data_IF_984098979389
#
_entry.id   IF_984098979389
#
_cell.length_a   1.000
_cell.length_b   1.000
_cell.length_c   1.000
_cell.angle_alpha   90.00
_cell.angle_beta   90.00
_cell.angle_gamma   90.00
#
_symmetry.space_group_name_H-M   'P 1'
#
loop_
_entity.id
_entity.type
_entity.pdbx_description
1 polymer ?
#
# COMPACT_ATOMS: atom_id res chain seq x y z
N UNK A 1 5.58 -1.17 34.54
CA UNK A 1 6.62 -1.50 34.52
C UNK A 1 6.61 -2.98 35.10
N UNK A 2 7.69 -3.53 34.33
CA UNK A 2 7.81 -4.99 34.82
C UNK A 2 8.33 -5.53 36.13
N UNK A 3 7.49 -6.46 36.69
CA UNK A 3 8.20 -6.65 38.32
C UNK A 3 8.65 -8.16 38.49
N UNK A 4 8.76 -8.38 37.69
CA UNK A 4 9.41 -9.77 37.47
C UNK A 4 10.04 -9.86 35.91
N UNK A 5 11.25 -11.34 36.41
CA UNK A 5 11.95 -11.59 35.30
C UNK A 5 12.74 -10.56 34.77
N UNK A 6 13.56 -10.99 33.27
CA UNK A 6 14.93 -10.41 32.79
C UNK A 6 14.54 -8.61 32.65
N UNK A 7 13.36 -8.16 32.33
CA UNK A 7 12.99 -6.97 32.33
C UNK A 7 12.59 -6.47 33.79
N UNK A 8 12.85 -6.72 34.54
CA UNK A 8 12.21 -5.88 36.31
C UNK A 8 12.51 -4.75 36.23
N UNK A 9 12.13 -4.06 36.55
CA UNK A 9 12.31 -2.37 37.26
C UNK A 9 12.10 -1.44 35.67
N UNK A 10 12.09 -1.84 34.61
CA UNK A 10 12.04 -1.65 33.21
C UNK A 10 10.59 -0.80 33.36
N UNK A 11 10.37 0.52 32.25
CA UNK A 11 9.06 0.53 31.91
C UNK A 11 8.56 0.37 30.35
N UNK A 12 8.07 0.03 29.91
CA UNK A 12 7.53 -0.14 28.37
C UNK A 12 5.96 0.71 28.55
N UNK A 13 6.91 1.40 27.33
CA UNK A 13 5.40 2.87 26.84
C UNK A 13 5.01 2.25 25.69
N UNK A 14 3.81 2.57 25.50
CA UNK A 14 2.50 2.00 24.64
C UNK A 14 2.50 3.24 23.36
N UNK A 15 3.49 2.72 22.34
CA UNK A 15 3.50 3.67 21.26
C UNK A 15 2.61 4.82 21.00
N UNK A 16 0.97 4.07 21.11
CA UNK A 16 0.17 4.40 20.46
C UNK A 16 -0.52 5.97 21.86
N UNK A 17 -0.08 5.14 23.29
CA UNK A 17 -0.04 6.09 24.11
C UNK A 17 0.26 7.77 24.14
N UNK A 18 1.23 7.73 23.62
CA UNK A 18 1.62 9.04 23.46
C UNK A 18 1.09 10.18 22.26
N UNK A 19 1.10 11.09 22.35
CA UNK A 19 0.50 12.54 21.92
C UNK A 19 1.40 12.29 20.51
N UNK A 20 2.54 12.35 20.55
CA UNK A 20 3.77 12.37 19.34
C UNK A 20 4.61 11.56 19.59
N UNK A 21 5.71 10.83 18.55
CA UNK A 21 6.79 10.28 18.79
C UNK A 21 8.07 11.37 17.68
N UNK A 22 9.13 11.25 18.09
CA UNK A 22 10.15 11.85 17.03
C UNK A 22 11.00 11.20 17.14
N UNK A 23 11.84 10.74 15.92
CA UNK A 23 13.61 10.32 16.00
C UNK A 23 14.29 11.87 15.57
N UNK A 24 15.19 12.48 16.43
CA UNK A 24 15.63 13.49 16.47
C UNK A 24 14.04 14.76 16.62
N UNK A 25 14.12 15.62 15.40
CA UNK A 25 13.24 16.58 15.29
C UNK A 25 12.19 16.03 14.08
N UNK A 26 12.15 15.13 13.66
CA UNK A 26 11.36 14.08 12.85
C UNK A 26 10.29 13.37 13.36
N UNK A 27 9.06 13.73 13.01
CA UNK A 27 7.96 13.04 13.77
C UNK A 27 7.83 11.66 13.00
N UNK A 28 7.37 10.63 14.23
CA UNK A 28 7.53 9.58 13.40
C UNK A 28 5.99 9.02 13.83
N UNK A 29 5.47 7.96 13.41
CA UNK A 29 4.07 7.26 13.26
C UNK A 29 3.93 5.86 13.77
N UNK A 30 3.09 5.68 13.93
CA UNK A 30 2.91 3.89 13.86
C UNK A 30 4.04 3.41 14.86
N UNK A 31 5.21 3.45 14.55
CA UNK A 31 6.36 2.48 15.20
C UNK A 31 7.54 3.14 14.59
N UNK A 32 8.60 2.75 14.75
CA UNK A 32 9.99 3.67 14.63
C UNK A 32 10.14 2.70 13.16
N UNK A 33 11.14 3.21 12.27
CA UNK A 33 11.26 2.36 11.18
C UNK A 33 12.70 1.13 11.74
N UNK A 34 12.59 0.17 10.73
CA UNK A 34 13.27 -1.28 11.66
C UNK A 34 14.64 -0.36 10.44
N UNK A 35 16.12 -0.40 10.61
CA UNK A 35 16.94 -0.60 10.28
C UNK A 35 17.24 -1.32 8.91
N UNK A 36 16.82 -2.88 9.10
CA UNK A 36 16.81 -4.21 8.09
C UNK A 36 15.90 -3.76 7.20
N UNK A 37 14.54 -2.95 7.22
CA UNK A 37 13.85 -3.00 6.08
C UNK A 37 13.86 -2.09 5.05
N UNK A 38 13.70 -2.50 4.07
CA UNK A 38 14.14 -2.10 3.21
C UNK A 38 12.92 -1.58 1.61
N UNK A 39 12.76 -0.39 1.30
CA UNK A 39 12.06 -0.93 0.44
C UNK A 39 12.64 0.04 -1.14
N UNK A 40 12.68 -0.55 -2.06
CA UNK A 40 12.79 -0.30 -3.32
C UNK A 40 11.72 -0.43 -4.42
N UNK A 41 11.78 0.85 -5.38
CA UNK A 41 10.85 1.48 -7.07
C UNK A 41 11.39 0.85 -7.59
N UNK A 42 11.09 -0.02 -8.65
CA UNK A 42 11.63 -0.41 -9.91
C UNK A 42 10.97 -0.16 -10.79
N UNK A 43 11.05 0.56 -12.08
CA UNK A 43 10.68 0.75 -13.38
C UNK A 43 10.41 -0.70 -13.53
N UNK A 44 9.33 -1.45 -14.71
CA UNK A 44 9.10 -1.88 -15.14
C UNK A 44 8.63 -2.01 -16.96
N UNK A 45 8.76 -2.69 -17.80
CA UNK A 45 8.06 -2.80 -18.93
C UNK A 45 7.14 -4.20 -19.44
N UNK A 46 6.79 -4.72 -18.41
CA UNK A 46 6.05 -5.31 -18.14
C UNK A 46 4.36 -5.34 -18.45
N UNK A 47 3.55 -6.24 -19.08
CA UNK A 47 2.30 -5.61 -19.70
C UNK A 47 1.41 -5.58 -17.96
N UNK A 48 0.81 -4.83 -17.30
CA UNK A 48 -0.24 -5.10 -16.08
C UNK A 48 -1.81 -4.84 -16.69
N UNK A 49 -2.58 -5.78 -16.89
CA UNK A 49 -3.94 -5.25 -16.57
C UNK A 49 -4.68 -6.11 -15.24
N UNK A 50 -5.33 -5.00 -14.86
CA UNK A 50 -6.09 -5.71 -13.64
C UNK A 50 -7.99 -5.23 -13.93
N UNK A 51 -8.38 -6.26 -13.27
CA UNK A 51 -9.87 -6.55 -13.77
C UNK A 51 -10.07 -6.77 -11.85
N UNK A 52 -11.74 -6.11 -11.89
CA UNK A 52 -12.49 -6.03 -10.84
C UNK A 52 -14.03 -6.77 -11.10
N UNK A 53 -14.17 -8.33 -10.67
CA UNK A 53 -15.55 -8.87 -11.25
C UNK A 53 -15.60 -8.69 -12.64
N UNK A 54 -14.37 -9.11 -13.94
CA UNK A 54 -14.32 -9.39 -15.29
C UNK A 54 -14.20 -7.97 -15.77
N UNK A 55 -14.33 -6.57 -14.91
CA UNK A 55 -14.36 -5.76 -15.71
C UNK A 55 -13.22 -5.15 -15.53
N UNK A 56 -12.66 -4.22 -16.91
CA UNK A 56 -11.32 -4.36 -16.63
C UNK A 56 -11.09 -2.72 -16.01
N UNK A 57 -10.20 -2.28 -15.24
CA UNK A 57 -10.00 -1.28 -14.34
C UNK A 57 -8.73 -0.57 -14.17
N UNK A 58 -7.36 -1.53 -14.59
CA UNK A 58 -6.77 -0.71 -14.98
C UNK A 58 -5.68 -1.29 -16.20
N UNK A 59 -4.68 -0.95 -16.92
CA UNK A 59 -4.14 -1.51 -18.04
C UNK A 59 -3.06 -0.65 -18.31
N UNK A 60 -1.75 -1.10 -17.61
CA UNK A 60 -0.52 -0.32 -18.12
C UNK A 60 0.98 -0.86 -18.93
N UNK A 61 1.60 -0.74 -19.77
CA UNK A 61 2.96 -1.22 -19.88
C UNK A 61 4.56 -0.48 -19.26
N UNK A 62 3.96 0.49 -18.06
CA UNK A 62 4.77 1.30 -17.45
C UNK A 62 4.75 1.35 -15.67
N UNK A 63 4.40 0.13 -14.94
CA UNK A 63 4.50 0.25 -13.71
C UNK A 63 5.75 0.34 -13.35
N UNK A 64 5.19 0.81 -11.63
CA UNK A 64 6.65 0.89 -10.99
C UNK A 64 6.52 -0.62 -9.66
N UNK A 65 6.73 -1.64 -9.79
CA UNK A 65 7.36 -2.38 -8.70
C UNK A 65 7.62 -2.12 -7.45
N UNK A 66 6.85 -1.79 -6.62
CA UNK A 66 7.57 -1.96 -5.08
C UNK A 66 8.00 -3.04 -4.60
N UNK A 67 9.32 -3.56 -4.11
CA UNK A 67 9.41 -4.78 -3.34
C UNK A 67 9.80 -3.87 -1.98
N UNK A 68 9.15 -4.34 -0.83
CA UNK A 68 9.40 -4.24 0.46
C UNK A 68 9.51 -6.18 1.38
N UNK A 69 10.10 -5.33 1.99
CA UNK A 69 10.99 -7.07 2.92
C UNK A 69 10.00 -7.45 3.73
N UNK A 70 9.98 -8.74 3.39
CA UNK A 70 9.10 -9.97 3.73
C UNK A 70 7.21 -9.67 3.35
N UNK A 71 6.92 -8.64 2.10
CA UNK A 71 6.01 -8.47 1.85
C UNK A 71 5.81 -8.82 0.13
N UNK A 72 4.54 -9.22 -0.10
CA UNK A 72 4.66 -9.26 -1.92
C UNK A 72 4.89 -7.97 -2.27
N UNK A 73 5.43 -8.35 -3.58
CA UNK A 73 5.85 -7.26 -4.76
C UNK A 73 4.04 -6.43 -4.85
N UNK A 74 4.34 -5.41 -4.61
CA UNK A 74 2.93 -4.25 -5.05
C UNK A 74 2.94 -3.78 -6.21
N UNK A 75 2.14 -3.60 -7.26
CA UNK A 75 2.09 -2.73 -8.57
C UNK A 75 1.76 -1.73 -8.67
N UNK A 76 2.40 -0.37 -8.74
CA UNK A 76 1.79 0.62 -8.44
C UNK A 76 1.63 1.21 -10.18
N UNK A 77 0.29 1.22 -10.55
CA UNK A 77 -0.05 1.49 -11.79
C UNK A 77 -0.12 3.45 -11.82
N UNK A 78 0.53 4.08 -12.96
CA UNK A 78 0.22 5.17 -13.08
C UNK A 78 -1.19 5.69 -13.49
N UNK A 79 -1.98 6.70 -12.15
CA UNK A 79 -3.49 6.71 -12.07
C UNK A 79 -3.96 7.33 -13.89
N UNK A 80 -3.26 7.80 -14.54
CA UNK A 80 -3.82 7.64 -16.02
C UNK A 80 -4.36 6.60 -16.69
N UNK A 81 -3.69 5.64 -16.91
CA UNK A 81 -3.94 4.19 -17.12
C UNK A 81 -4.90 3.40 -16.49
N UNK A 82 -5.29 3.72 -15.47
CA UNK A 82 -6.45 3.54 -15.27
C UNK A 82 -8.15 4.56 -15.62
N UNK A 83 -9.18 3.41 -15.47
CA UNK A 83 -10.22 3.84 -15.66
C UNK A 83 -10.70 4.09 -14.50
N UNK A 84 -10.58 5.73 -14.30
CA UNK A 84 -10.54 6.87 -13.70
C UNK A 84 -12.16 6.97 -13.46
N UNK A 85 -12.91 6.69 -14.07
CA UNK A 85 -14.50 6.64 -14.26
C UNK A 85 -15.01 5.69 -13.69
N UNK A 86 -14.17 4.92 -12.96
CA UNK A 86 -14.72 3.72 -12.13
C UNK A 86 -14.54 4.31 -10.60
N UNK A 87 -13.41 4.89 -10.47
CA UNK A 87 -13.21 5.02 -9.32
C UNK A 87 -13.51 6.38 -8.42
N UNK A 88 -14.50 5.99 -7.13
CA UNK A 88 -15.01 6.67 -6.11
C UNK A 88 -14.11 6.92 -4.96
N UNK A 89 -14.01 8.33 -4.79
CA UNK A 89 -13.08 8.47 -3.29
C UNK A 89 -13.39 7.54 -1.82
N UNK A 90 -12.88 7.64 -1.36
CA UNK A 90 -13.00 7.00 0.14
C UNK A 90 -12.02 8.31 0.90
N UNK A 91 -13.19 7.93 2.31
CA UNK A 91 -12.54 8.33 3.45
C UNK A 91 -11.64 7.71 4.45
N UNK A 92 -11.41 6.55 4.17
CA UNK A 92 -10.80 5.40 4.52
C UNK A 92 -8.93 6.05 4.29
N UNK A 93 -8.11 6.47 5.33
CA UNK A 93 -7.21 6.31 5.32
C UNK A 93 -6.19 5.35 6.08
N UNK A 94 -4.86 5.37 6.20
CA UNK A 94 -4.28 4.16 6.86
C UNK A 94 -2.68 4.94 6.98
N UNK A 95 -1.87 4.62 7.46
CA UNK A 95 -0.42 5.34 7.83
C UNK A 95 0.16 4.11 8.00
N UNK A 96 1.29 4.63 7.18
CA UNK A 96 2.37 3.47 7.00
C UNK A 96 3.92 4.68 7.11
N UNK A 97 5.14 3.73 8.41
CA UNK A 97 6.09 4.41 8.52
C UNK A 97 6.62 4.58 7.24
N UNK A 98 6.81 3.61 6.61
CA UNK A 98 7.70 3.80 5.51
C UNK A 98 7.29 4.50 3.87
N UNK A 99 6.08 4.57 4.10
CA UNK A 99 5.09 5.01 3.18
C UNK A 99 4.74 7.01 3.19
N UNK A 100 4.15 6.58 3.97
CA UNK A 100 3.55 8.36 4.80
C UNK A 100 1.87 7.64 4.49
N UNK A 101 1.19 8.42 4.49
CA UNK A 101 -0.74 8.09 4.49
C UNK A 101 -1.09 7.59 3.18
N UNK A 102 -1.66 6.29 3.42
CA UNK A 102 -2.42 6.07 2.53
C UNK A 102 -4.01 6.61 1.98
N UNK A 103 -4.73 6.88 0.82
CA UNK A 103 -5.86 7.34 0.75
C UNK A 103 -6.03 6.36 0.18
N UNK A 104 -7.75 5.93 -0.43
CA UNK A 104 -8.33 4.86 -0.96
C UNK A 104 -9.37 5.38 -2.16
N UNK A 105 -9.77 4.48 -2.75
CA UNK A 105 -10.90 4.74 -3.59
C UNK A 105 -11.54 3.39 -3.95
N UNK A 106 -12.57 3.34 -4.03
CA UNK A 106 -13.45 2.44 -3.99
C UNK A 106 -14.15 2.15 -5.36
N UNK A 107 -14.33 1.15 -6.17
CA UNK A 107 -14.47 0.55 -7.29
C UNK A 107 -15.85 0.40 -7.41
N UNK A 108 -16.20 1.33 -8.73
CA UNK A 108 -18.33 1.30 -8.85
C UNK A 108 -17.86 0.61 -10.70
N UNK A 109 -18.64 -0.44 -10.12
CA UNK A 109 -19.07 -1.29 -11.62
C UNK A 109 -20.37 -0.96 -12.15
N UNK A 110 -19.85 -1.17 -13.85
CA UNK A 110 -21.00 -0.78 -14.68
C UNK A 110 -22.52 -1.72 -14.07
N UNK A 111 -22.69 -2.38 -13.52
CA UNK A 111 -23.58 -3.22 -12.79
C UNK A 111 -24.05 -2.58 -11.07
N UNK A 112 -23.07 -1.52 -11.17
CA UNK A 112 -23.99 -0.67 -9.74
C UNK A 112 -23.38 -0.76 -8.62
N UNK A 113 -22.68 -2.23 -8.66
CA UNK A 113 -21.97 -2.78 -7.14
C UNK A 113 -20.75 -2.09 -7.24
N UNK A 114 -20.41 -1.65 -5.92
CA UNK A 114 -19.49 -0.58 -5.12
C UNK A 114 -18.65 -1.96 -4.63
N UNK A 115 -17.18 -1.74 -4.75
CA UNK A 115 -16.00 -2.56 -4.05
C UNK A 115 -15.06 -2.03 -3.39
N UNK A 116 -15.30 -1.97 -2.29
CA UNK A 116 -15.06 -0.93 -1.23
C UNK A 116 -13.66 -0.95 -0.82
N UNK A 117 -12.61 0.17 -1.05
CA UNK A 117 -11.57 0.51 -0.64
C UNK A 117 -10.27 -0.44 -1.01
N UNK A 118 -10.37 -0.94 -2.54
CA UNK A 118 -9.66 -1.90 -2.80
C UNK A 118 -8.56 -1.63 -3.86
N UNK A 119 -8.75 -0.10 -4.27
CA UNK A 119 -7.47 0.54 -4.72
C UNK A 119 -6.70 1.55 -3.35
N UNK A 120 -5.82 1.53 -3.29
CA UNK A 120 -4.66 2.47 -2.49
C UNK A 120 -3.66 3.20 -3.12
N UNK A 121 -3.90 4.63 -2.70
CA UNK A 121 -2.24 5.73 -3.40
C UNK A 121 -1.58 6.29 -2.11
N UNK A 122 -0.86 7.18 -2.77
CA UNK A 122 -0.26 8.01 -1.49
C UNK A 122 -0.04 9.49 -2.30
N UNK A 123 -0.46 10.26 -1.47
CA UNK A 123 -0.67 11.41 -1.84
C UNK A 123 0.66 12.57 -1.84
N UNK A 124 1.31 12.22 -1.11
CA UNK A 124 2.64 12.44 -0.06
C UNK A 124 3.15 11.31 0.16
N UNK A 125 3.91 10.55 -0.62
CA UNK A 125 4.10 9.45 -0.28
C UNK A 125 5.94 9.95 0.50
N UNK A 126 6.54 9.19 0.98
CA UNK A 126 7.87 9.30 1.69
C UNK A 126 9.15 9.23 0.55
N UNK A 127 10.08 9.96 1.36
CA UNK A 127 11.18 10.10 0.21
C UNK A 127 11.85 8.52 -0.49
N UNK A 128 12.06 7.81 -0.16
CA UNK A 128 12.43 6.30 -0.13
C UNK A 128 11.42 5.98 -1.34
N UNK A 129 10.01 6.19 -1.37
CA UNK A 129 9.00 5.68 -1.77
C UNK A 129 8.66 6.91 -2.85
N UNK A 130 9.25 8.03 -3.18
CA UNK A 130 8.96 9.18 -4.10
C UNK A 130 8.15 8.83 -5.58
N UNK A 131 8.85 7.87 -6.14
CA UNK A 131 8.38 7.11 -7.44
C UNK A 131 7.19 6.74 -7.70
N UNK A 132 6.56 6.52 -6.39
CA UNK A 132 5.08 5.95 -6.15
C UNK A 132 4.17 6.71 -6.44
N UNK A 133 4.23 8.24 -6.58
CA UNK A 133 3.50 9.10 -6.30
C UNK A 133 2.81 9.40 -7.36
N UNK A 134 1.40 9.93 -7.54
CA UNK A 134 0.69 9.88 -8.94
C UNK A 134 0.12 8.61 -9.30
N UNK A 135 0.66 7.33 -8.66
CA UNK A 135 0.28 6.27 -8.85
C UNK A 135 -0.41 5.30 -7.96
N UNK A 136 -1.55 4.08 -8.69
CA UNK A 136 -2.39 3.88 -7.68
C UNK A 136 -2.04 2.29 -7.48
N UNK A 137 -2.01 1.16 -6.27
CA UNK A 137 -1.69 0.20 -6.16
C UNK A 137 -3.55 -0.40 -6.40
N UNK A 138 -3.56 -1.77 -6.57
CA UNK A 138 -4.65 -2.76 -6.41
C UNK A 138 -4.23 -3.61 -5.00
N UNK A 139 -5.47 -4.18 -3.87
CA UNK A 139 -5.15 -5.30 -3.23
C UNK A 139 -5.44 -6.78 -4.22
N UNK A 140 -4.15 -7.35 -5.10
CA UNK A 140 -4.39 -8.42 -5.78
C UNK A 140 -4.97 -9.85 -5.41
N UNK A 141 -5.14 -9.85 -3.59
CA UNK A 141 -6.00 -10.75 -3.19
C UNK A 141 -7.48 -10.79 -3.64
N UNK A 142 -7.63 -9.22 -4.17
CA UNK A 142 -9.50 -8.91 -4.34
C UNK A 142 -9.61 -8.65 -5.64
N UNK A 143 -8.14 -8.68 -6.52
CA UNK A 143 -8.92 -8.57 -7.91
C UNK A 143 -8.17 -9.50 -8.98
N UNK A 144 -8.34 -9.62 -10.19
CA UNK A 144 -7.70 -10.23 -11.37
C UNK A 144 -6.56 -9.41 -11.77
N UNK A 145 -5.53 -10.04 -11.51
CA UNK A 145 -4.15 -9.34 -12.13
C UNK A 145 -3.63 -10.24 -13.22
N UNK A 146 -3.69 -9.58 -14.03
CA UNK A 146 -2.71 -10.66 -15.78
C UNK A 146 -1.18 -9.51 -15.81
N UNK A 147 -0.22 -10.41 -16.07
CA UNK A 147 0.80 -9.92 -16.19
C UNK A 147 1.51 -10.39 -17.19
N UNK A 148 1.64 -9.99 -18.38
CA UNK A 148 2.15 -10.30 -20.02
C UNK A 148 1.27 -11.29 -20.15
N UNK A 149 0.00 -10.90 -20.02
CA UNK A 149 -1.25 -11.73 -20.60
C UNK A 149 -1.47 -13.12 -19.60
N UNK A 150 -0.68 -13.40 -18.88
CA UNK A 150 -0.99 -14.74 -17.67
C UNK A 150 -1.46 -13.95 -16.60
N UNK A 151 -2.24 -14.52 -16.28
CA UNK A 151 -3.33 -14.43 -15.22
C UNK A 151 -2.53 -15.18 -14.06
N UNK A 152 -2.35 -14.42 -13.05
CA UNK A 152 -1.31 -14.43 -11.51
C UNK A 152 -2.48 -15.38 -10.64
N UNK A 153 -1.92 -15.58 -10.46
CA UNK A 153 -2.66 -16.26 -8.62
C UNK A 153 -2.77 -15.35 -7.22
N UNK A 154 -3.85 -15.44 -6.70
CA UNK A 154 -4.10 -13.88 -5.55
C UNK A 154 -3.09 -14.76 -4.49
N UNK A 155 -2.50 -13.63 -4.30
CA UNK A 155 -1.25 -14.05 -2.88
C UNK A 155 -2.77 -14.39 -2.08
N UNK A 156 -1.95 -15.19 -0.84
CA UNK A 156 -2.44 -15.80 0.23
C UNK A 156 -2.46 -14.00 1.00
N UNK A 157 -3.82 -13.42 1.86
CA UNK A 157 -4.06 -12.87 2.79
C UNK A 157 -3.35 -12.99 4.24
N UNK A 158 -1.57 -12.42 3.62
CA UNK A 158 -0.79 -12.04 5.21
C UNK A 158 -1.91 -11.16 5.96
N UNK A 159 -3.16 -11.15 6.93
CA UNK A 159 -3.04 -9.97 8.06
C UNK A 159 -1.41 -9.33 8.21
N UNK A 160 -1.95 -8.32 8.01
CA UNK A 160 -0.74 -7.22 8.32
C UNK A 160 -1.52 -6.40 9.94
#
# INVERSE_FOLDING_TARGET
>A
MYLEGDLEGLVQLDFGSMDAWFEEDEEIFVHPKDPYKRVDVLHSSRHIRVEVQGVEVANTTKPRLLFETSLPVRTYIPKTDCRVDLLESSELTTQCPYKGIANYYSVKLPSGTLVQDIVWWYRTPQLECAEIKGCVAFYDEKVDVWVDGVLQARPGSKSV
#
